data_IF_785978528043
#
_entry.id   IF_785978528043
#
_cell.length_a   1.000
_cell.length_b   1.000
_cell.length_c   1.000
_cell.angle_alpha   90.00
_cell.angle_beta   90.00
_cell.angle_gamma   90.00
#
_symmetry.space_group_name_H-M   'P 1'
#
loop_
_entity.id
_entity.type
_entity.pdbx_description
1 polymer ?
#
# COMPACT_ATOMS: atom_id res chain seq x y z
N UNK A 1 15.37 1.21 -7.69
CA UNK A 1 14.50 0.99 -6.57
C UNK A 1 15.12 -0.61 -6.49
N UNK A 2 15.11 -1.43 -5.58
CA UNK A 2 15.58 -2.99 -5.40
C UNK A 2 14.55 -3.49 -6.48
N UNK A 3 15.00 -4.67 -7.08
CA UNK A 3 14.13 -5.89 -7.70
C UNK A 3 13.33 -6.11 -6.62
N UNK A 4 13.42 -6.38 -5.07
CA UNK A 4 12.77 -6.70 -3.95
C UNK A 4 11.61 -5.61 -3.64
N UNK A 5 11.84 -4.34 -3.66
CA UNK A 5 10.87 -3.61 -3.43
C UNK A 5 9.77 -3.50 -4.21
N UNK A 6 10.18 -3.48 -5.86
CA UNK A 6 9.31 -3.47 -7.06
C UNK A 6 8.54 -4.80 -6.97
N UNK A 7 9.22 -5.96 -6.68
CA UNK A 7 8.13 -7.37 -6.45
C UNK A 7 7.59 -6.85 -5.29
N UNK A 8 7.43 -6.13 -4.15
CA UNK A 8 6.32 -6.28 -2.97
C UNK A 8 5.34 -5.10 -3.35
N UNK A 9 5.53 -4.15 -3.82
CA UNK A 9 5.23 -3.01 -4.57
C UNK A 9 4.08 -3.81 -5.91
N UNK A 10 4.84 -4.18 -6.66
CA UNK A 10 3.74 -5.06 -7.75
C UNK A 10 2.98 -5.93 -6.91
N UNK A 11 3.21 -6.87 -5.98
CA UNK A 11 2.28 -7.57 -5.86
C UNK A 11 1.22 -6.79 -4.41
N UNK A 12 1.67 -6.10 -4.02
CA UNK A 12 0.46 -5.18 -3.37
C UNK A 12 -0.56 -4.71 -4.52
N UNK A 13 0.00 -4.09 -5.46
CA UNK A 13 -0.62 -3.60 -6.84
C UNK A 13 -1.95 -4.61 -7.02
N UNK A 14 -1.37 -5.78 -7.59
CA UNK A 14 -2.08 -7.04 -7.74
C UNK A 14 -2.91 -7.15 -6.68
N UNK A 15 -2.89 -7.42 -5.50
CA UNK A 15 -3.56 -7.94 -4.49
C UNK A 15 -4.74 -6.67 -4.66
N UNK A 16 -4.83 -5.49 -4.50
CA UNK A 16 -5.50 -4.10 -4.77
C UNK A 16 -6.39 -4.54 -5.85
N UNK A 17 -6.18 -4.59 -6.77
CA UNK A 17 -6.09 -4.54 -8.17
C UNK A 17 -7.53 -5.63 -8.19
N UNK A 18 -6.86 -6.81 -7.35
CA UNK A 18 -7.51 -7.60 -7.68
C UNK A 18 -8.94 -7.89 -6.95
N UNK A 19 -8.73 -7.51 -5.61
CA UNK A 19 -10.14 -7.05 -4.62
C UNK A 19 -11.21 -6.04 -5.14
N UNK A 20 -10.40 -5.09 -5.82
CA UNK A 20 -11.31 -4.19 -6.77
C UNK A 20 -12.18 -5.11 -7.83
N UNK A 21 -11.63 -5.51 -8.00
CA UNK A 21 -12.05 -6.48 -9.43
C UNK A 21 -13.51 -7.34 -9.07
N UNK A 22 -13.05 -8.14 -7.68
CA UNK A 22 -13.59 -9.58 -7.19
C UNK A 22 -14.98 -8.48 -7.09
N UNK A 23 -15.31 -7.56 -6.14
CA UNK A 23 -16.14 -6.72 -5.47
C UNK A 23 -17.04 -5.92 -6.56
N UNK A 24 -16.64 -5.11 -7.73
CA UNK A 24 -17.16 -5.38 -9.19
C UNK A 24 -17.82 -6.43 -9.93
N UNK A 25 -17.30 -7.71 -9.56
CA UNK A 25 -18.14 -8.48 -10.28
C UNK A 25 -19.43 -8.93 -9.82
N UNK A 26 -18.84 -8.99 -8.20
CA UNK A 26 -20.25 -9.20 -7.51
C UNK A 26 -21.47 -7.99 -7.13
N UNK A 27 -20.86 -7.07 -7.40
CA UNK A 27 -21.53 -5.83 -7.53
C UNK A 27 -22.72 -6.11 -8.78
N UNK A 28 -21.58 -6.57 -9.73
CA UNK A 28 -22.48 -6.59 -10.96
C UNK A 28 -23.35 -7.84 -11.36
N UNK A 29 -22.97 -8.66 -10.70
CA UNK A 29 -24.08 -10.44 -10.68
C UNK A 29 -25.63 -9.65 -9.76
N UNK A 30 -24.91 -9.22 -8.60
CA UNK A 30 -26.20 -8.79 -7.94
C UNK A 30 -27.12 -7.72 -8.78
N UNK A 31 -26.50 -7.08 -9.36
CA UNK A 31 -27.61 -5.61 -10.15
C UNK A 31 -28.16 -6.40 -11.36
N UNK A 32 -27.55 -7.59 -11.97
CA UNK A 32 -28.22 -8.12 -13.06
C UNK A 32 -29.38 -9.46 -12.46
N UNK A 33 -29.13 -10.37 -11.44
CA UNK A 33 -29.85 -11.33 -10.91
C UNK A 33 -31.52 -10.35 -11.45
N UNK A 34 -31.97 -9.84 -10.51
CA UNK A 34 -33.57 -9.26 -10.49
C UNK A 34 -34.19 -9.26 -11.69
N UNK A 35 -32.86 -9.26 -12.71
CA UNK A 35 -33.26 -9.31 -14.31
C UNK A 35 -33.31 -10.53 -14.75
N UNK A 36 -32.94 -11.29 -14.48
CA UNK A 36 -32.96 -13.00 -15.00
C UNK A 36 -34.27 -14.10 -14.49
N UNK A 37 -34.53 -14.51 -15.86
CA UNK A 37 -35.61 -15.44 -15.72
C UNK A 37 -35.31 -17.07 -15.03
N UNK A 38 -35.06 -17.00 -13.54
CA UNK A 38 -34.55 -17.87 -12.92
C UNK A 38 -35.17 -18.30 -11.44
N UNK A 39 -35.35 -19.23 -11.04
CA UNK A 39 -36.27 -19.72 -9.98
C UNK A 39 -36.15 -19.04 -8.91
N UNK A 40 -36.70 -18.41 -7.84
CA UNK A 40 -37.05 -17.60 -7.14
C UNK A 40 -35.79 -17.97 -6.07
N UNK A 41 -35.80 -19.26 -5.48
CA UNK A 41 -35.08 -19.94 -4.72
C UNK A 41 -33.66 -20.06 -4.89
N UNK A 42 -33.51 -19.98 -6.27
CA UNK A 42 -31.86 -19.91 -6.55
C UNK A 42 -31.24 -18.33 -6.77
N UNK A 43 -32.55 -17.18 -6.86
CA UNK A 43 -31.83 -16.21 -6.89
C UNK A 43 -31.75 -16.01 -5.58
N UNK A 44 -32.70 -16.34 -4.58
CA UNK A 44 -32.58 -15.70 -3.20
C UNK A 44 -30.87 -16.72 -2.55
N UNK A 45 -30.56 -17.77 -2.76
CA UNK A 45 -29.46 -18.37 -2.51
C UNK A 45 -27.95 -17.81 -3.70
N UNK A 46 -28.03 -17.26 -4.33
CA UNK A 46 -26.76 -16.43 -5.28
C UNK A 46 -26.68 -15.41 -4.47
N UNK A 47 -27.97 -14.61 -4.47
CA UNK A 47 -27.68 -13.21 -4.11
C UNK A 47 -27.26 -13.71 -2.12
N UNK A 48 -28.06 -14.58 -1.85
CA UNK A 48 -27.07 -14.60 -0.29
C UNK A 48 -25.55 -14.81 -0.28
N UNK A 49 -25.01 -15.90 -1.10
CA UNK A 49 -23.99 -16.19 -1.51
C UNK A 49 -22.99 -14.93 -2.08
N UNK A 50 -23.40 -14.24 -3.17
CA UNK A 50 -22.75 -12.79 -2.85
C UNK A 50 -22.47 -12.00 -2.01
N UNK A 51 -23.52 -11.71 -1.32
CA UNK A 51 -23.39 -10.82 0.05
C UNK A 51 -22.37 -11.68 0.68
N UNK A 52 -22.73 -13.08 1.21
CA UNK A 52 -21.41 -13.16 2.03
C UNK A 52 -20.09 -13.17 1.61
N UNK A 53 -19.68 -13.29 -0.10
CA UNK A 53 -18.76 -13.16 -0.37
C UNK A 53 -18.61 -11.43 -0.32
N UNK A 54 -19.22 -10.72 -0.45
CA UNK A 54 -18.46 -9.18 -0.04
C UNK A 54 -18.23 -9.09 0.81
N UNK A 55 -19.35 -9.45 2.15
CA UNK A 55 -18.91 -9.09 3.34
C UNK A 55 -17.35 -9.42 3.04
N UNK A 56 -16.69 -10.76 3.12
CA UNK A 56 -15.28 -11.56 3.05
C UNK A 56 -14.69 -10.38 2.66
N UNK A 57 -14.90 -10.15 1.19
CA UNK A 57 -13.57 -9.02 0.53
C UNK A 57 -13.73 -7.78 1.57
N UNK A 58 -14.71 -7.36 2.09
CA UNK A 58 -14.99 -5.45 3.22
C UNK A 58 -14.33 -6.44 4.23
N UNK A 59 -14.04 -7.88 4.76
CA UNK A 59 -13.60 -8.24 5.77
C UNK A 59 -11.67 -8.69 5.50
N UNK A 60 -11.32 -8.48 4.18
CA UNK A 60 -10.49 -8.56 3.90
C UNK A 60 -9.68 -7.03 3.36
N UNK A 61 -10.72 -6.00 3.70
CA UNK A 61 -9.84 -4.49 3.45
C UNK A 61 -8.89 -3.99 4.53
N UNK A 62 -10.06 -4.22 6.01
CA UNK A 62 -9.10 -3.89 6.97
C UNK A 62 -7.44 -4.80 7.22
N UNK A 63 -7.65 -5.89 6.80
CA UNK A 63 -5.98 -7.03 6.84
C UNK A 63 -5.36 -6.26 5.98
N UNK A 64 -5.70 -6.08 4.69
CA UNK A 64 -4.89 -5.27 3.96
C UNK A 64 -3.84 -4.31 4.09
N UNK A 65 -5.40 -3.10 4.62
CA UNK A 65 -5.07 -1.41 5.34
C UNK A 65 -3.75 -1.67 6.61
N UNK A 66 -3.96 -2.96 6.93
CA UNK A 66 -2.87 -3.25 8.13
C UNK A 66 -1.61 -3.89 7.29
N UNK A 67 -1.96 -4.51 6.47
CA UNK A 67 -0.77 -4.98 5.80
C UNK A 67 0.49 -3.75 5.28
N UNK A 68 -0.62 -3.06 4.86
CA UNK A 68 -0.08 -1.88 4.23
C UNK A 68 0.82 -0.67 5.29
N UNK A 69 -0.27 -0.57 6.26
CA UNK A 69 0.21 0.41 7.64
C UNK A 69 1.47 -0.50 8.17
N UNK A 70 1.44 -1.34 7.78
CA UNK A 70 2.84 -2.32 8.60
C UNK A 70 4.18 -2.44 7.26
N UNK A 71 4.06 -2.43 5.78
CA UNK A 71 4.90 -2.09 4.83
C UNK A 71 5.49 -0.67 4.76
N UNK A 72 4.48 0.31 5.33
CA UNK A 72 5.17 1.48 5.24
C UNK A 72 5.80 1.55 6.93
N UNK A 73 5.31 1.03 8.33
CA UNK A 73 6.17 0.90 9.08
C UNK A 73 7.54 0.08 9.02
N UNK A 74 7.31 -0.77 7.84
CA UNK A 74 8.48 -1.56 7.63
C UNK A 74 10.09 -0.88 6.94
N UNK A 75 8.93 0.28 5.91
CA UNK A 75 10.19 0.64 5.24
C UNK A 75 10.49 1.79 6.21
N UNK A 76 9.96 2.33 7.29
CA UNK A 76 10.22 3.35 8.57
C UNK A 76 11.46 2.96 9.42
N UNK A 77 11.11 1.49 9.77
CA UNK A 77 11.84 0.77 10.67
C UNK A 77 13.46 0.93 10.75
N UNK A 78 14.55 1.41 11.74
CA UNK A 78 15.76 1.17 12.05
C UNK A 78 16.37 -0.48 11.79
N UNK A 79 17.43 -1.03 11.26
CA UNK A 79 17.44 -2.24 11.04
C UNK A 79 16.89 -3.18 11.94
N UNK A 80 17.40 -3.11 13.41
CA UNK A 80 17.16 -3.78 15.08
C UNK A 80 15.81 -4.25 15.13
N UNK A 81 14.71 -3.27 14.32
CA UNK A 81 13.44 -3.44 14.53
C UNK A 81 12.83 -4.34 13.50
N UNK A 82 12.93 -4.08 12.35
CA UNK A 82 12.47 -4.61 10.90
C UNK A 82 12.62 -6.22 11.26
N UNK A 83 13.38 -6.86 11.40
CA UNK A 83 13.03 -8.41 11.65
C UNK A 83 11.95 -8.80 12.67
N UNK A 84 12.25 -8.12 13.62
CA UNK A 84 10.76 -8.35 14.75
C UNK A 84 9.50 -8.14 14.35
N UNK A 85 9.29 -6.57 13.56
CA UNK A 85 8.16 -6.36 13.32
C UNK A 85 7.75 -6.82 11.84
N UNK A 86 8.17 -7.78 10.86
CA UNK A 86 8.12 -8.63 10.01
C UNK A 86 7.46 -10.12 10.51
N UNK A 87 8.01 -10.28 11.34
CA UNK A 87 8.21 -11.64 11.88
C UNK A 87 6.80 -11.62 12.52
N UNK A 88 6.83 -10.55 13.24
CA UNK A 88 5.09 -10.44 13.94
C UNK A 88 3.92 -9.82 12.99
N UNK A 89 4.20 -9.45 11.62
CA UNK A 89 3.63 -9.56 10.73
C UNK A 89 3.18 -10.46 9.78
N UNK A 90 4.29 -11.47 9.47
CA UNK A 90 4.01 -12.50 8.56
C UNK A 90 2.79 -13.62 9.62
N UNK A 91 3.21 -13.74 10.94
CA UNK A 91 2.71 -14.58 12.22
C UNK A 91 1.17 -14.46 12.13
N UNK A 92 0.92 -12.86 11.86
CA UNK A 92 -0.46 -12.51 12.34
C UNK A 92 -1.50 -12.77 10.95
N UNK A 93 -0.93 -13.13 10.08
CA UNK A 93 -1.77 -13.25 8.82
C UNK A 93 -2.40 -14.44 8.72
N UNK A 94 -2.97 -14.80 9.07
CA UNK A 94 -3.86 -16.17 8.75
C UNK A 94 -4.89 -16.26 7.74
N UNK A 95 -4.16 -16.71 6.59
CA UNK A 95 -5.11 -16.72 5.15
C UNK A 95 -5.60 -17.86 5.03
N UNK A 96 -5.37 -18.83 5.79
CA UNK A 96 -5.71 -20.23 5.87
C UNK A 96 -7.31 -20.17 5.85
N UNK A 97 -7.88 -20.13 7.11
CA UNK A 97 -9.60 -20.20 7.40
C UNK A 97 -10.47 -19.44 6.07
N UNK A 98 -10.24 -17.71 5.86
CA UNK A 98 -10.89 -17.25 5.00
C UNK A 98 -11.08 -18.18 3.40
N UNK A 99 -9.79 -18.25 3.13
CA UNK A 99 -9.81 -18.88 1.35
C UNK A 99 -10.46 -20.25 1.25
N UNK A 100 -10.44 -20.70 2.60
CA UNK A 100 -11.23 -22.51 2.47
C UNK A 100 -12.71 -22.30 2.54
N UNK A 101 -13.00 -21.35 3.18
CA UNK A 101 -14.71 -20.74 2.86
C UNK A 101 -15.03 -20.59 1.79
N UNK A 102 -14.20 -19.55 0.75
CA UNK A 102 -14.51 -18.95 -0.52
C UNK A 102 -14.64 -20.00 -1.51
N UNK A 103 -13.38 -20.86 -1.72
CA UNK A 103 -13.44 -22.18 -2.17
C UNK A 103 -14.87 -23.11 -2.36
N UNK A 104 -15.36 -23.65 -1.28
CA UNK A 104 -16.57 -23.99 -0.59
C UNK A 104 -17.79 -23.25 -1.09
N UNK A 105 -17.77 -22.09 -1.27
CA UNK A 105 -18.94 -20.92 -1.39
C UNK A 105 -18.86 -20.99 -2.99
N UNK A 106 -17.95 -20.86 -3.70
CA UNK A 106 -17.36 -20.79 -5.38
C UNK A 106 -18.01 -22.95 -5.60
N UNK A 107 -17.52 -23.40 -4.83
CA UNK A 107 -17.87 -24.75 -5.79
C UNK A 107 -19.63 -25.24 -5.27
N UNK A 108 -20.08 -24.33 -4.49
CA UNK A 108 -21.64 -24.53 -4.33
C UNK A 108 -22.93 -23.68 -5.53
N UNK A 109 -21.73 -22.79 -6.15
CA UNK A 109 -22.55 -22.19 -7.10
C UNK A 109 -22.28 -22.90 -8.78
N UNK A 110 -21.49 -23.41 -8.60
CA UNK A 110 -21.03 -24.26 -10.25
C UNK A 110 -22.08 -25.39 -10.08
N UNK A 111 -22.19 -26.04 -9.42
CA UNK A 111 -23.25 -27.38 -9.10
C UNK A 111 -24.73 -27.26 -9.50
N UNK A 112 -25.29 -26.05 -9.91
CA UNK A 112 -26.72 -25.42 -10.34
C UNK A 112 -26.56 -25.24 -11.54
N UNK A 113 -27.28 -26.33 -12.59
CA UNK A 113 -28.00 -26.21 -14.05
C UNK A 113 -28.74 -25.00 -14.32
N UNK A 114 -28.36 -24.25 -15.23
CA UNK A 114 -29.21 -23.02 -15.57
C UNK A 114 -28.51 -21.90 -16.07
N UNK A 115 -29.09 -21.31 -16.77
CA UNK A 115 -28.31 -19.84 -17.73
C UNK A 115 -27.86 -18.73 -16.74
N UNK A 116 -28.03 -19.35 -15.15
CA UNK A 116 -27.41 -18.71 -13.71
C UNK A 116 -25.97 -19.24 -14.62
N UNK A 117 -25.54 -20.56 -14.53
CA UNK A 117 -24.24 -21.11 -15.01
C UNK A 117 -23.66 -20.95 -16.31
N UNK A 118 -23.44 -19.49 -16.66
CA UNK A 118 -22.59 -18.96 -17.87
C UNK A 118 -22.68 -17.32 -17.23
N UNK A 119 -23.42 -16.49 -16.85
CA UNK A 119 -22.91 -15.06 -16.34
C UNK A 119 -22.21 -15.34 -14.17
N UNK A 120 -23.25 -16.31 -13.37
CA UNK A 120 -22.34 -16.88 -12.14
C UNK A 120 -21.07 -17.45 -12.64
N UNK A 121 -21.01 -18.39 -13.89
CA UNK A 121 -20.25 -19.09 -13.90
C UNK A 121 -18.76 -18.84 -14.44
N UNK A 122 -18.51 -17.32 -15.52
CA UNK A 122 -17.74 -16.46 -15.77
C UNK A 122 -17.29 -15.42 -14.43
N UNK A 123 -18.14 -14.95 -14.14
CA UNK A 123 -18.25 -14.32 -12.46
C UNK A 123 -17.56 -15.21 -11.27
N UNK A 124 -17.89 -16.50 -11.77
CA UNK A 124 -17.22 -16.91 -10.54
C UNK A 124 -15.48 -17.41 -10.83
N UNK A 125 -15.83 -18.10 -12.38
CA UNK A 125 -14.47 -18.51 -13.03
C UNK A 125 -13.67 -17.44 -12.35
N UNK A 126 -13.45 -16.06 -12.87
CA UNK A 126 -13.00 -14.72 -12.83
C UNK A 126 -12.19 -14.60 -11.36
N UNK A 127 -13.34 -14.87 -10.08
CA UNK A 127 -13.29 -14.75 -9.02
C UNK A 127 -12.23 -16.03 -8.36
N UNK A 128 -12.21 -17.09 -8.78
CA UNK A 128 -11.67 -17.95 -8.72
C UNK A 128 -10.27 -18.11 -9.01
N UNK A 129 -9.79 -17.24 -10.06
CA UNK A 129 -9.02 -16.64 -10.70
C UNK A 129 -7.92 -15.76 -9.86
N UNK A 130 -8.92 -14.33 -9.50
CA UNK A 130 -8.33 -13.71 -8.62
C UNK A 130 -8.14 -14.17 -7.38
N UNK A 131 -9.08 -15.01 -6.44
CA UNK A 131 -8.41 -16.01 -5.73
C UNK A 131 -6.86 -16.61 -5.64
N UNK A 132 -6.91 -16.99 -6.51
CA UNK A 132 -5.57 -17.88 -6.77
C UNK A 132 -4.69 -16.73 -7.21
N UNK A 133 -4.93 -15.99 -7.64
CA UNK A 133 -3.66 -14.54 -8.15
C UNK A 133 -3.58 -14.25 -6.73
N UNK A 134 -4.30 -13.59 -5.42
CA UNK A 134 -4.26 -13.33 -4.35
C UNK A 134 -3.22 -14.04 -3.72
N UNK A 135 -3.44 -15.25 -3.43
CA UNK A 135 -2.79 -16.25 -2.96
C UNK A 135 -1.37 -16.41 -3.47
N UNK A 136 -1.24 -16.43 -5.08
CA UNK A 136 0.51 -16.94 -4.47
C UNK A 136 0.80 -15.22 -5.10
N UNK A 137 0.34 -13.63 -5.36
CA UNK A 137 0.88 -12.46 -4.80
C UNK A 137 1.04 -12.26 -3.49
N UNK A 138 0.21 -12.62 -2.40
CA UNK A 138 0.07 -13.03 -0.93
C UNK A 138 1.74 -13.83 -0.58
N UNK A 139 2.08 -15.23 -1.71
CA UNK A 139 3.08 -16.07 -1.19
C UNK A 139 4.31 -15.54 -1.37
N UNK A 140 4.54 -14.67 -2.97
CA UNK A 140 5.38 -13.86 -3.74
C UNK A 140 5.99 -12.44 -2.41
N UNK A 141 5.09 -12.00 -1.94
CA UNK A 141 4.92 -11.25 -0.76
C UNK A 141 6.00 -11.85 0.35
N UNK A 142 5.52 -13.03 1.00
CA UNK A 142 6.30 -13.41 2.12
C UNK A 142 7.53 -14.27 2.08
N UNK A 143 7.56 -14.95 0.50
CA UNK A 143 8.76 -14.61 0.41
C UNK A 143 9.81 -13.65 0.07
N UNK A 144 9.71 -12.67 -0.42
CA UNK A 144 10.43 -11.69 -0.68
C UNK A 144 10.84 -10.89 0.85
N UNK A 145 9.86 -10.80 2.02
CA UNK A 145 10.15 -10.30 3.17
C UNK A 145 11.22 -11.35 3.66
N UNK A 146 11.21 -12.61 3.47
CA UNK A 146 12.07 -13.30 4.13
C UNK A 146 13.50 -13.36 3.51
N UNK A 147 13.39 -13.17 2.33
CA UNK A 147 14.66 -13.07 1.57
C UNK A 147 15.32 -11.63 2.49
N UNK A 148 14.34 -10.10 2.32
CA UNK A 148 14.80 -9.35 3.01
C UNK A 148 15.47 -9.57 4.45
N UNK A 149 15.03 -10.26 5.11
CA UNK A 149 15.43 -10.51 6.57
C UNK A 149 16.33 -11.41 6.31
N UNK A 150 17.06 -12.15 5.60
CA UNK A 150 17.95 -12.42 5.50
C UNK A 150 19.63 -11.76 4.94
N UNK A 151 19.20 -10.93 4.26
CA UNK A 151 20.42 -9.89 3.87
C UNK A 151 20.29 -8.65 4.97
N UNK A 152 19.52 -8.29 5.73
CA UNK A 152 19.03 -7.19 6.53
C UNK A 152 20.20 -7.74 7.74
N UNK A 153 20.13 -9.31 8.22
CA UNK A 153 20.71 -9.75 8.97
C UNK A 153 22.77 -9.77 8.62
N UNK A 154 22.62 -10.30 7.31
CA UNK A 154 24.15 -10.04 7.19
C UNK A 154 24.63 -8.55 6.84
N UNK A 155 24.11 -7.80 6.55
CA UNK A 155 24.38 -6.42 6.24
C UNK A 155 24.62 -5.43 7.73
N UNK A 156 25.30 -4.34 7.53
CA UNK A 156 25.23 -3.07 8.18
C UNK A 156 24.33 -1.34 8.11
N UNK A 157 23.44 -1.56 7.83
CA UNK A 157 23.21 -0.23 7.18
C UNK A 157 22.72 0.40 8.39
N UNK A 158 23.36 1.85 8.35
CA UNK A 158 23.75 2.82 9.30
C UNK A 158 21.62 3.97 8.93
N UNK A 159 20.81 3.44 9.17
CA UNK A 159 19.38 4.07 9.15
C UNK A 159 19.30 5.65 10.00
N UNK A 160 19.13 6.82 9.50
CA UNK A 160 18.71 7.57 10.61
C UNK A 160 17.09 7.97 10.31
N UNK A 161 16.27 7.79 11.17
CA UNK A 161 14.86 8.20 10.68
C UNK A 161 14.29 9.26 11.23
N UNK A 162 13.16 9.79 10.77
CA UNK A 162 12.27 10.74 11.83
C UNK A 162 11.32 10.77 11.53
N UNK A 163 9.78 10.34 12.11
CA UNK A 163 8.46 10.78 11.78
C UNK A 163 8.01 11.58 12.18
N UNK A 164 6.85 12.53 11.86
CA UNK A 164 5.65 13.38 12.56
C UNK A 164 4.28 12.72 12.38
N UNK A 165 4.16 13.15 13.82
CA UNK A 165 2.88 12.54 13.99
C UNK A 165 1.72 13.52 12.51
N UNK A 166 0.54 12.94 12.68
CA UNK A 166 -0.51 13.90 11.65
C UNK A 166 -0.83 14.76 12.87
N UNK A 167 -1.12 16.07 12.78
CA UNK A 167 -1.72 16.92 13.50
C UNK A 167 -2.61 17.29 13.92
N UNK A 168 -3.82 16.32 13.28
CA UNK A 168 -5.29 16.11 13.61
C UNK A 168 -5.54 14.92 14.24
N UNK A 169 -5.15 14.17 13.75
CA UNK A 169 -5.36 12.57 14.66
C UNK A 169 -4.10 11.97 15.70
N UNK A 170 -3.25 13.07 15.57
CA UNK A 170 -2.22 12.20 16.36
C UNK A 170 -1.54 10.54 15.85
N UNK A 171 -1.96 9.84 14.55
CA UNK A 171 -0.83 9.20 14.26
C UNK A 171 -0.10 9.30 13.68
N UNK A 172 0.92 8.82 14.76
CA UNK A 172 2.32 8.82 14.22
C UNK A 172 2.63 8.65 13.14
N UNK A 173 4.04 8.93 12.45
CA UNK A 173 4.48 8.64 10.97
C UNK A 173 4.21 9.01 9.80
N UNK A 174 2.72 9.83 10.38
CA UNK A 174 2.18 10.58 8.98
C UNK A 174 2.67 11.00 7.72
N UNK A 175 4.10 11.82 8.10
CA UNK A 175 5.28 12.13 7.47
C UNK A 175 6.81 11.15 8.11
N UNK A 176 7.12 10.30 7.27
CA UNK A 176 8.84 9.81 7.66
C UNK A 176 9.69 10.61 6.67
N UNK A 177 10.69 10.90 7.07
CA UNK A 177 12.17 11.18 6.76
C UNK A 177 13.27 10.16 7.09
N UNK A 178 13.83 9.94 6.30
CA UNK A 178 15.17 8.75 6.18
C UNK A 178 16.15 9.01 5.08
N UNK A 179 17.83 8.88 5.81
CA UNK A 179 18.60 9.36 5.18
C UNK A 179 19.43 7.56 4.94
N UNK A 180 19.73 7.45 3.80
CA UNK A 180 20.16 6.17 3.36
C UNK A 180 21.48 6.70 2.95
N UNK A 181 22.78 5.83 3.53
CA UNK A 181 23.92 5.89 2.76
C UNK A 181 24.47 5.32 1.37
N UNK A 182 25.43 5.65 0.24
CA UNK A 182 25.38 4.96 -0.59
C UNK A 182 26.54 3.50 -0.22
N UNK A 183 26.85 3.61 1.03
CA UNK A 183 27.68 2.56 1.61
C UNK A 183 26.79 1.05 1.70
N UNK A 184 25.71 1.76 2.47
CA UNK A 184 25.31 0.58 2.91
C UNK A 184 23.74 -0.15 2.07
N UNK A 185 24.20 -1.16 1.56
CA UNK A 185 23.06 -1.67 0.86
C UNK A 185 22.02 -1.93 1.30
N UNK A 186 20.98 -0.58 1.16
CA UNK A 186 19.65 -0.85 1.25
C UNK A 186 18.76 -1.65 0.09
N UNK A 187 18.41 -2.50 0.84
CA UNK A 187 17.45 -3.44 -0.18
C UNK A 187 15.97 -2.90 -0.71
N UNK A 188 15.74 -1.89 -0.55
CA UNK A 188 14.49 -1.22 -1.39
C UNK A 188 14.99 0.22 -2.12
N UNK A 189 15.74 0.40 -1.71
CA UNK A 189 15.85 2.13 -2.15
C UNK A 189 17.38 2.23 -3.50
N UNK A 190 17.10 2.03 -4.05
CA UNK A 190 18.30 2.46 -5.03
C UNK A 190 18.88 3.32 -4.88
N UNK A 191 20.02 3.14 -4.04
CA UNK A 191 20.91 4.10 -3.43
C UNK A 191 21.97 4.19 -4.47
N UNK A 192 22.60 5.77 -4.62
CA UNK A 192 23.55 5.69 -5.21
C UNK A 192 24.82 4.88 -5.04
N UNK A 193 25.90 4.42 -5.84
CA UNK A 193 27.25 3.52 -5.90
C UNK A 193 27.46 4.45 -5.42
N UNK A 194 28.15 5.85 -5.80
CA UNK A 194 29.10 6.28 -5.39
C UNK A 194 29.10 7.14 -3.86
N UNK A 195 30.70 6.75 -3.19
CA UNK A 195 30.85 6.72 -2.48
C UNK A 195 30.28 8.06 -1.68
N UNK A 196 30.12 7.77 -0.14
CA UNK A 196 29.77 8.93 0.10
C UNK A 196 28.68 10.29 -0.10
N UNK A 197 27.90 9.46 -0.81
CA UNK A 197 26.56 10.31 -1.34
C UNK A 197 25.53 9.19 -0.24
N UNK A 198 24.48 9.89 -0.16
CA UNK A 198 23.06 9.14 -0.14
C UNK A 198 22.19 9.22 -0.50
N UNK A 199 20.99 8.92 0.19
CA UNK A 199 19.30 9.31 -0.07
C UNK A 199 18.74 9.82 0.79
N UNK A 200 17.53 10.80 0.55
CA UNK A 200 16.64 11.30 1.66
C UNK A 200 15.55 10.72 0.69
N UNK A 201 14.66 9.93 1.91
CA UNK A 201 13.40 8.99 1.56
C UNK A 201 12.87 9.47 2.36
N UNK A 202 11.21 10.20 1.57
CA UNK A 202 10.12 10.71 2.52
C UNK A 202 8.64 9.92 2.47
N UNK A 203 8.48 9.62 2.80
CA UNK A 203 6.96 8.74 3.05
C UNK A 203 7.21 7.63 2.55
N UNK A 204 8.43 6.70 3.11
CA UNK A 204 8.42 5.16 2.95
C UNK A 204 8.97 5.03 1.46
N UNK A 205 9.42 6.17 0.51
CA UNK A 205 9.78 6.16 -0.37
C UNK A 205 9.12 6.65 -1.67
N UNK A 206 7.79 7.10 -1.51
CA UNK A 206 7.01 7.81 -2.13
C UNK A 206 8.12 8.90 -2.89
N UNK A 207 8.68 9.54 -2.18
CA UNK A 207 10.03 10.44 -2.50
C UNK A 207 11.60 10.17 -2.41
N UNK A 208 12.29 9.93 -3.42
CA UNK A 208 13.53 9.44 -3.04
C UNK A 208 14.19 10.60 -3.56
N UNK A 209 15.20 11.54 -2.93
CA UNK A 209 16.05 12.50 -3.60
C UNK A 209 17.69 12.11 -2.54
N UNK A 210 18.52 12.17 -3.88
CA UNK A 210 19.77 11.45 -3.99
C UNK A 210 20.68 12.82 -3.37
N UNK A 211 20.90 12.28 -2.23
CA UNK A 211 22.23 13.43 -2.03
C UNK A 211 23.38 13.11 -2.50
N UNK A 212 24.22 14.88 -2.33
CA UNK A 212 25.71 14.92 -2.78
C UNK A 212 26.15 14.63 -1.39
N UNK A 213 27.76 14.42 -1.48
CA UNK A 213 28.20 14.02 0.16
C UNK A 213 28.21 15.32 1.48
N UNK A 214 28.01 16.80 0.53
CA UNK A 214 28.23 18.18 1.52
C UNK A 214 26.69 18.35 2.01
N UNK A 215 25.73 17.75 1.48
CA UNK A 215 24.70 17.70 1.81
C UNK A 215 24.16 16.87 2.97
N UNK A 216 24.56 15.23 2.67
CA UNK A 216 24.17 14.33 3.15
C UNK A 216 24.44 14.60 5.07
N UNK A 217 25.69 14.97 5.36
CA UNK A 217 25.93 15.67 7.06
C UNK A 217 25.20 16.03 7.02
N UNK A 218 24.32 17.57 6.94
CA UNK A 218 23.37 18.31 7.01
C UNK A 218 22.23 18.10 7.37
N UNK A 219 21.56 17.13 6.21
CA UNK A 219 20.45 16.35 6.33
C UNK A 219 20.70 15.22 7.56
N UNK A 220 21.11 14.85 7.90
CA UNK A 220 21.66 13.53 8.83
C UNK A 220 21.53 14.65 10.26
N UNK A 221 21.62 15.96 10.40
CA UNK A 221 22.04 16.79 11.23
C UNK A 221 20.40 17.22 11.75
N UNK A 222 19.62 17.32 10.30
CA UNK A 222 18.48 17.94 10.68
C UNK A 222 17.45 16.71 11.16
N UNK A 223 17.62 15.35 10.56
CA UNK A 223 17.06 13.79 11.32
C UNK A 223 16.96 13.98 12.67
N UNK A 224 18.44 13.84 13.07
CA UNK A 224 18.81 14.02 14.48
C UNK A 224 18.16 14.84 15.09
N UNK A 225 17.89 16.24 14.93
CA UNK A 225 17.75 17.44 15.37
C UNK A 225 16.65 17.67 15.40
N UNK A 226 15.58 16.96 14.88
CA UNK A 226 14.14 17.14 14.25
C UNK A 226 13.86 18.26 13.56
N UNK A 227 14.86 19.07 12.67
CA UNK A 227 14.90 20.18 12.03
C UNK A 227 14.25 19.66 10.78
N UNK A 228 12.99 19.99 10.78
CA UNK A 228 11.95 19.62 9.12
C UNK A 228 12.63 20.82 8.28
N UNK A 229 13.00 21.46 8.56
CA UNK A 229 13.46 23.38 7.65
C UNK A 229 14.31 22.96 6.52
N UNK A 230 15.41 21.89 6.96
CA UNK A 230 16.41 21.91 5.55
C UNK A 230 15.72 20.76 4.92
N UNK A 231 14.95 19.94 5.47
CA UNK A 231 14.70 19.19 4.63
C UNK A 231 13.12 19.13 3.68
N UNK A 232 12.52 19.99 4.19
CA UNK A 232 11.38 20.78 2.95
C UNK A 232 11.87 21.96 1.97
N UNK A 233 13.50 22.71 2.26
CA UNK A 233 13.60 23.28 1.43
C UNK A 233 14.20 22.67 0.31
N UNK A 234 14.50 20.94 0.30
CA UNK A 234 14.77 19.63 -0.74
C UNK A 234 13.61 19.27 -1.71
N UNK A 235 11.96 19.55 -1.15
CA UNK A 235 10.85 18.53 -1.15
C UNK A 235 10.23 20.19 -2.44
N UNK A 236 10.17 19.62 -3.77
CA UNK A 236 9.57 20.38 -4.54
C UNK A 236 8.21 20.76 -4.43
N UNK A 237 7.68 19.30 -3.84
CA UNK A 237 5.94 19.14 -3.63
C UNK A 237 5.87 18.87 -1.85
N UNK A 238 4.91 19.46 -1.35
CA UNK A 238 4.39 19.59 -0.27
C UNK A 238 3.63 18.47 0.48
N UNK A 239 4.14 17.53 0.05
CA UNK A 239 3.30 16.06 0.61
C UNK A 239 3.93 15.15 1.43
N UNK A 240 2.90 14.62 2.65
CA UNK A 240 2.05 15.48 3.33
C UNK A 240 2.10 15.89 4.12
N UNK A 241 2.97 17.15 3.89
CA UNK A 241 3.58 18.49 4.81
C UNK A 241 2.86 19.61 4.19
N UNK A 242 1.96 20.21 5.12
CA UNK A 242 1.67 21.81 4.30
C UNK A 242 2.90 22.38 5.22
N UNK A 243 3.58 23.53 3.93
CA UNK A 243 4.87 24.27 4.28
C UNK A 243 4.36 25.13 4.52
N UNK A 244 2.85 26.02 4.50
CA UNK A 244 2.56 27.29 5.49
C UNK A 244 2.36 27.29 6.55
N UNK A 245 1.75 25.85 7.21
CA UNK A 245 1.27 25.68 8.35
C UNK A 245 3.04 24.86 9.48
N UNK A 246 3.03 24.54 8.71
CA UNK A 246 4.72 23.61 9.10
C UNK A 246 4.48 22.53 9.96
N UNK A 247 2.87 22.00 9.53
CA UNK A 247 2.25 20.94 9.61
C UNK A 247 2.26 19.62 9.29
N UNK A 248 2.18 18.34 9.61
CA UNK A 248 2.03 16.58 8.56
C UNK A 248 0.73 16.77 8.95
N UNK A 249 -0.14 16.18 7.57
CA UNK A 249 -1.46 15.79 7.88
C UNK A 249 -1.82 14.38 6.81
N UNK A 250 -2.33 13.34 7.53
CA UNK A 250 -2.69 12.13 6.95
C UNK A 250 -3.78 12.59 5.45
N UNK A 251 -3.08 11.72 4.52
CA UNK A 251 -3.76 11.90 3.35
C UNK A 251 -5.48 11.78 3.35
N UNK A 252 -5.83 11.11 4.40
CA UNK A 252 -7.46 11.51 4.61
C UNK A 252 -7.86 12.40 5.06
N UNK A 253 -6.65 13.66 5.84
CA UNK A 253 -7.14 14.85 6.18
C UNK A 253 -6.93 16.09 5.16
N UNK A 254 -6.28 15.60 4.36
CA UNK A 254 -6.55 16.21 2.71
C UNK A 254 -7.72 16.51 2.40
N UNK A 255 -8.21 17.77 1.97
CA UNK A 255 -9.96 18.12 1.46
C UNK A 255 -9.51 18.61 -0.02
N UNK A 256 -10.40 19.12 -0.44
CA UNK A 256 -10.59 19.62 -1.57
C UNK A 256 -9.54 19.34 -2.83
N UNK A 257 -8.88 17.88 -2.72
CA UNK A 257 -8.19 17.33 -3.82
C UNK A 257 -8.69 17.71 -5.58
N UNK A 258 -7.72 18.61 -5.95
CA UNK A 258 -8.28 18.94 -7.35
C UNK A 258 -7.11 18.68 -8.19
N UNK A 259 -6.96 17.74 -9.04
CA UNK A 259 -5.90 17.14 -10.34
C UNK A 259 -5.86 17.63 -11.11
N UNK A 260 -4.96 18.85 -11.98
CA UNK A 260 -4.54 19.51 -13.02
C UNK A 260 -4.00 18.91 -14.23
N UNK A 261 -4.69 18.60 -15.44
CA UNK A 261 -4.04 18.18 -16.67
C UNK A 261 -3.83 19.33 -17.51
N UNK A 262 -2.76 19.31 -17.76
CA UNK A 262 -2.19 20.29 -18.99
C UNK A 262 -1.81 19.27 -20.63
N UNK A 263 -2.15 19.60 -21.52
CA UNK A 263 -2.33 19.35 -22.36
C UNK A 263 -2.65 18.00 -22.48
N UNK A 264 -3.90 17.28 -21.90
CA UNK A 264 -4.68 15.92 -21.60
C UNK A 264 -2.98 14.92 -21.23
N UNK A 265 -2.36 15.83 -20.33
CA UNK A 265 -1.36 14.97 -19.15
C UNK A 265 -1.47 15.44 -18.12
N UNK A 266 -1.11 14.38 -17.04
CA UNK A 266 -1.11 14.97 -15.61
C UNK A 266 -0.16 15.61 -15.25
N UNK A 267 -0.45 17.31 -15.00
CA UNK A 267 0.51 18.04 -14.82
C UNK A 267 0.72 18.15 -12.98
N UNK A 268 0.18 18.02 -12.37
CA UNK A 268 0.18 18.47 -10.58
C UNK A 268 -1.12 18.05 -10.02
N UNK A 269 -1.38 17.85 -8.79
CA UNK A 269 -2.71 17.69 -7.82
C UNK A 269 -2.44 18.92 -6.68
N UNK A 270 -3.44 19.64 -6.79
CA UNK A 270 -3.97 20.50 -5.53
C UNK A 270 -3.99 20.17 -4.12
N UNK A 271 -3.90 20.00 -3.43
CA UNK A 271 -4.94 19.63 -1.86
C UNK A 271 -4.85 21.17 -1.09
N UNK A 272 -6.15 20.89 0.03
CA UNK A 272 -6.44 21.44 1.20
C UNK A 272 -6.41 21.12 2.52
N UNK A 273 -5.11 21.67 3.27
CA UNK A 273 -4.88 21.22 4.66
C UNK A 273 -6.26 21.43 5.67
N UNK A 274 -6.30 20.88 6.52
CA UNK A 274 -6.78 21.31 7.88
C UNK A 274 -6.73 23.04 8.16
N UNK A 275 -6.11 23.71 7.92
CA UNK A 275 -6.04 24.54 8.23
C UNK A 275 -6.35 25.90 7.09
N UNK A 276 -7.05 25.48 5.90
CA UNK A 276 -7.46 25.87 4.43
C UNK A 276 -6.54 26.42 3.57
N UNK A 277 -5.05 26.18 4.11
CA UNK A 277 -4.28 26.32 2.72
C UNK A 277 -4.19 25.33 1.53
N UNK A 278 -4.22 26.30 0.59
CA UNK A 278 -4.66 25.34 -0.94
C UNK A 278 -2.81 24.96 -1.31
N UNK A 279 -1.89 24.02 -1.24
CA UNK A 279 -0.81 23.74 -2.14
C UNK A 279 -0.59 22.73 -2.82
N UNK A 280 -0.05 22.34 -3.75
CA UNK A 280 0.74 21.51 -4.29
C UNK A 280 1.39 20.43 -3.61
N UNK A 281 0.28 18.90 -3.86
CA UNK A 281 0.83 17.66 -3.44
C UNK A 281 1.20 16.75 -4.04
N UNK A 282 1.35 17.17 -5.33
CA UNK A 282 1.97 16.12 -6.29
C UNK A 282 1.95 16.67 -7.56
N UNK A 283 3.09 16.43 -8.28
CA UNK A 283 3.98 16.86 -9.58
C UNK A 283 4.67 15.50 -10.04
#
# INVERSE_FOLDING_TARGET
MSELLTTVLMQRSKIKNTTQAMRANADYVLGELPKLDVPKDDKLRTEKTLNDFKNFVDELAPIMRHVDEMIGRFLDAPEARVAKTIKEVIGSIEFGPPFGGLHKLVTSLRDTDGVLNILVTESVTNILIADQELLEAAIGMLNTFEQVLLDLNNGSVSVDSFGLPCSLCGHNDCVSFCVVDSDGHHPFYAVSQEAGTGSLVVNHGETILRLRAERLQSIRAAILNRDIKPLLELLESGYPFCSKCSLAFCTEHWTNTETVFDDGFYDCTYATCPNGHRIMIDD
#
